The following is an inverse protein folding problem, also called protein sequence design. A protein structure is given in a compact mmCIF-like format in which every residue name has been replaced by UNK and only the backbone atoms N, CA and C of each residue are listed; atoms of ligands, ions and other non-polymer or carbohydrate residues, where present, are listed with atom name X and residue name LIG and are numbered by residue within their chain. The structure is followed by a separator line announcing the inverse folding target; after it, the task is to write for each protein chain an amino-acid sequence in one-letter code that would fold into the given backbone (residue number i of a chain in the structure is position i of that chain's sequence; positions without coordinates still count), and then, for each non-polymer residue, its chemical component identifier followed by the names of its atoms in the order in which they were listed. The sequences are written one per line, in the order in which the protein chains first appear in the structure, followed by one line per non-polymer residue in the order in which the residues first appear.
data_IF_925227355384
#
_entry.id   IF_925227355384
#
_cell.length_a   1.000
_cell.length_b   1.000
_cell.length_c   1.000
_cell.angle_alpha   90.00
_cell.angle_beta   90.00
_cell.angle_gamma   90.00
#
_symmetry.space_group_name_H-M   'P 1'
#
loop_
_entity.id
_entity.type
_entity.pdbx_description
1 polymer ?
#
# COMPACT_ATOMS: atom_id res chain seq x y z
N UNK A 1 24.32 -24.22 -4.66
CA UNK A 1 23.53 -23.26 -4.63
C UNK A 1 23.74 -22.04 -5.51
N UNK A 2 22.96 -22.06 -6.36
CA UNK A 2 22.84 -20.51 -7.46
C UNK A 2 21.47 -19.54 -6.57
N UNK A 3 21.89 -18.61 -6.04
CA UNK A 3 20.99 -18.03 -5.81
C UNK A 3 20.64 -17.15 -6.94
N UNK A 4 18.96 -17.46 -7.49
CA UNK A 4 18.59 -16.19 -8.25
C UNK A 4 18.35 -14.66 -7.62
N UNK A 5 18.59 -13.09 -8.43
CA UNK A 5 18.32 -12.06 -7.94
C UNK A 5 17.21 -12.06 -7.09
N UNK A 6 16.72 -11.22 -6.24
CA UNK A 6 15.04 -11.47 -5.53
C UNK A 6 14.72 -10.07 -6.11
N UNK A 7 13.34 -9.52 -5.90
CA UNK A 7 12.50 -8.85 -5.97
C UNK A 7 13.41 -7.25 -5.75
N UNK A 8 12.95 -6.24 -6.73
CA UNK A 8 13.79 -5.14 -6.98
C UNK A 8 12.79 -4.71 -5.57
N UNK A 9 14.15 -3.61 -5.03
CA UNK A 9 13.12 -2.45 -4.19
C UNK A 9 12.03 -1.68 -4.37
N UNK A 10 10.83 -2.11 -3.93
CA UNK A 10 9.50 -1.42 -3.86
C UNK A 10 9.70 0.53 -3.82
N UNK A 11 10.04 1.40 -4.75
CA UNK A 11 9.94 2.52 -4.71
C UNK A 11 8.54 3.60 -5.28
N UNK A 12 7.75 3.91 -4.45
CA UNK A 12 6.98 5.08 -4.76
C UNK A 12 7.31 6.05 -5.09
N UNK A 13 6.80 6.73 -6.23
CA UNK A 13 6.72 7.64 -7.02
C UNK A 13 6.38 9.01 -6.13
N UNK A 14 6.64 9.89 -5.66
CA UNK A 14 6.18 10.92 -5.02
C UNK A 14 5.44 12.01 -4.93
N UNK A 15 4.84 11.86 -6.67
CA UNK A 15 3.80 12.55 -6.77
C UNK A 15 2.61 11.74 -7.04
N UNK A 16 2.45 9.99 -6.95
CA UNK A 16 1.33 9.58 -6.91
C UNK A 16 1.22 9.42 -5.76
N UNK A 17 2.14 9.52 -4.51
CA UNK A 17 2.14 9.83 -3.11
C UNK A 17 1.29 10.96 -2.89
N UNK A 18 1.31 11.90 -3.35
CA UNK A 18 0.55 13.33 -3.03
C UNK A 18 -0.73 13.30 -3.69
N UNK A 19 -1.09 12.13 -4.73
CA UNK A 19 -2.35 12.05 -5.64
C UNK A 19 -3.10 11.10 -4.13
N UNK A 20 -2.25 10.26 -3.82
CA UNK A 20 -2.87 9.06 -2.81
C UNK A 20 -3.18 10.04 -1.63
N UNK A 21 -2.40 10.91 -1.25
CA UNK A 21 -2.71 11.57 0.19
C UNK A 21 -3.78 12.51 -0.07
N UNK A 22 -4.29 13.22 -1.14
CA UNK A 22 -5.00 14.22 -1.42
C UNK A 22 -6.78 13.42 -1.50
N UNK A 23 -6.83 12.44 -2.09
CA UNK A 23 -7.77 11.33 -2.82
C UNK A 23 -8.09 10.37 -1.02
N UNK A 24 -7.59 10.19 -0.25
CA UNK A 24 -7.39 9.43 0.62
C UNK A 24 -8.22 10.73 1.89
N UNK A 25 -7.63 11.44 1.74
CA UNK A 25 -8.22 12.51 2.51
C UNK A 25 -9.20 13.51 2.41
N UNK A 26 -9.72 13.99 1.26
CA UNK A 26 -11.05 14.14 0.58
C UNK A 26 -11.97 13.03 0.50
N UNK A 27 -11.65 11.90 0.76
CA UNK A 27 -12.74 10.42 0.73
C UNK A 27 -13.10 10.46 2.86
N UNK A 28 -12.35 11.32 3.44
CA UNK A 28 -12.94 11.20 4.81
C UNK A 28 -11.57 10.29 5.68
N UNK A 29 -10.81 9.58 4.69
CA UNK A 29 -9.67 8.82 5.20
C UNK A 29 -8.25 9.48 5.87
N UNK A 30 -7.08 8.93 6.29
CA UNK A 30 -6.05 9.62 6.74
C UNK A 30 -5.12 8.47 5.99
N UNK A 31 -3.97 9.06 5.78
CA UNK A 31 -2.42 8.77 5.23
C UNK A 31 -1.60 8.98 6.53
N UNK A 32 -0.56 7.91 6.46
CA UNK A 32 0.46 8.38 7.58
C UNK A 32 1.52 7.61 6.73
N UNK A 33 2.46 8.56 7.03
CA UNK A 33 4.29 8.14 6.57
C UNK A 33 4.81 7.33 7.20
N UNK A 34 5.22 6.72 7.14
CA UNK A 34 6.48 5.63 8.06
C UNK A 34 7.86 6.44 7.42
N UNK A 35 8.47 7.13 8.62
CA UNK A 35 10.04 7.59 8.32
C UNK A 35 10.83 6.42 8.17
N UNK A 36 11.10 5.30 8.49
CA UNK A 36 11.87 3.99 7.92
C UNK A 36 11.20 3.28 7.13
N UNK A 37 11.71 2.55 5.88
CA UNK A 37 11.03 1.71 5.00
C UNK A 37 10.43 0.28 5.99
N UNK A 38 9.84 0.06 5.09
CA UNK A 38 9.11 -1.63 5.94
C UNK A 38 10.42 -2.75 5.66
N UNK A 39 10.80 -3.38 6.71
CA UNK A 39 11.73 -4.66 5.67
C UNK A 39 11.10 -5.61 4.99
N UNK A 40 9.75 -5.27 4.79
CA UNK A 40 9.77 -6.80 3.79
C UNK A 40 9.87 -6.15 2.25
N UNK A 41 9.88 -7.56 1.53
CA UNK A 41 9.95 -7.51 0.12
C UNK A 41 8.63 -8.04 -0.46
N UNK A 42 7.96 -7.35 -1.78
CA UNK A 42 6.95 -7.18 -2.44
C UNK A 42 7.19 -7.21 -4.06
N UNK A 43 6.53 -7.72 -4.82
CA UNK A 43 6.98 -8.00 -6.20
C UNK A 43 5.92 -7.07 -7.03
N UNK A 44 5.12 -6.25 -6.03
CA UNK A 44 4.76 -5.38 -6.73
C UNK A 44 5.74 -4.31 -7.35
N UNK A 45 6.76 -4.53 -6.82
CA UNK A 45 8.02 -3.57 -7.39
C UNK A 45 8.23 -3.53 -8.57
N UNK A 46 8.19 -4.56 -9.72
CA UNK A 46 7.77 -4.77 -10.93
C UNK A 46 7.13 -4.39 -11.99
N UNK A 47 6.02 -3.96 -11.10
CA UNK A 47 4.94 -2.66 -11.60
C UNK A 47 5.52 -1.41 -12.16
N UNK A 48 6.36 -0.97 -11.21
CA UNK A 48 7.08 -0.05 -11.12
C UNK A 48 8.34 0.29 -12.04
N UNK A 49 9.30 -0.27 -11.00
CA UNK A 49 10.58 -0.50 -11.69
C UNK A 49 10.80 -1.24 -13.39
N UNK A 50 9.94 -1.66 -13.68
CA UNK A 50 10.75 -2.82 -14.80
C UNK A 50 9.65 -2.29 -16.23
N UNK A 51 8.49 -0.89 -15.82
CA UNK A 51 7.98 -0.76 -16.56
C UNK A 51 8.18 0.69 -16.68
N UNK A 52 8.88 1.72 -16.08
CA UNK A 52 9.13 3.06 -15.86
C UNK A 52 7.76 3.99 -15.05
N UNK A 53 6.20 3.01 -15.24
CA UNK A 53 5.57 3.38 -14.76
C UNK A 53 5.55 4.11 -13.32
N UNK A 54 5.05 5.31 -13.19
CA UNK A 54 4.65 5.95 -11.88
C UNK A 54 4.01 5.19 -11.31
N UNK A 55 4.46 5.23 -9.84
CA UNK A 55 3.26 4.06 -8.76
C UNK A 55 3.59 4.36 -7.56
N UNK A 56 2.69 4.09 -6.65
CA UNK A 56 2.34 3.52 -5.22
C UNK A 56 1.82 2.83 -4.62
N UNK A 57 2.76 2.32 -3.97
CA UNK A 57 2.61 0.95 -2.98
C UNK A 57 2.01 1.22 -1.54
N UNK A 58 0.76 1.51 -0.74
CA UNK A 58 0.27 1.52 0.16
C UNK A 58 -0.14 0.56 0.93
N UNK A 59 -0.10 0.25 2.55
CA UNK A 59 -0.73 -0.19 3.25
C UNK A 59 -1.90 0.14 4.63
N UNK A 60 -2.89 -0.48 4.14
CA UNK A 60 -3.78 0.06 5.10
C UNK A 60 -3.89 -0.72 6.30
N UNK A 61 -4.38 0.05 7.46
CA UNK A 61 -4.19 -0.57 8.80
C UNK A 61 -5.59 -1.32 9.12
N UNK A 62 -5.46 -2.47 9.38
CA UNK A 62 -6.33 -4.03 8.42
C UNK A 62 -7.48 -3.89 10.11
N UNK A 63 -6.61 -3.66 11.09
CA UNK A 63 -7.03 -3.63 12.63
C UNK A 63 -6.61 -5.16 12.68
N UNK A 64 -7.08 -5.49 13.89
CA UNK A 64 -6.32 -7.06 14.42
C UNK A 64 -7.33 -7.55 15.46
N UNK A 65 -7.64 -9.15 15.10
CA UNK A 65 -8.42 -9.28 16.17
C UNK A 65 -7.58 -9.54 17.95
N UNK A 66 -7.60 -10.38 18.34
CA UNK A 66 -7.35 -10.47 20.58
C UNK A 66 -6.10 -10.19 20.37
N UNK A 67 -5.22 -10.70 19.62
CA UNK A 67 -3.77 -11.10 19.54
C UNK A 67 -3.03 -10.16 18.54
N UNK A 68 -1.90 -9.27 19.00
CA UNK A 68 -1.06 -8.30 18.19
C UNK A 68 0.11 -9.34 17.63
N UNK A 69 -0.07 -9.86 16.60
CA UNK A 69 0.68 -10.90 15.86
C UNK A 69 0.97 -9.92 14.54
N UNK A 70 1.94 -10.32 14.06
CA UNK A 70 2.38 -9.90 12.71
C UNK A 70 1.47 -10.49 11.49
N UNK A 71 1.96 -10.17 10.28
CA UNK A 71 1.77 -11.00 9.26
C UNK A 71 2.68 -11.87 9.05
N UNK A 72 1.65 -13.07 8.24
CA UNK A 72 2.51 -14.52 8.76
C UNK A 72 2.34 -15.58 9.19
N UNK A 73 2.21 -14.85 10.76
CA UNK A 73 1.22 -15.42 11.71
C UNK A 73 0.24 -16.55 11.95
N UNK A 74 0.29 -17.70 12.37
CA UNK A 74 -1.23 -17.83 11.65
C UNK A 74 -2.45 -18.16 12.75
N UNK A 75 -2.25 -17.15 13.46
CA UNK A 75 -3.50 -16.71 14.36
C UNK A 75 -3.49 -14.83 14.19
N UNK A 76 -3.20 -14.50 13.03
CA UNK A 76 -3.23 -13.63 12.16
C UNK A 76 -5.02 -13.43 11.84
N UNK A 77 -6.23 -12.19 12.45
CA UNK A 77 -7.30 -12.02 12.60
C UNK A 77 -7.22 -10.67 11.68
N UNK A 78 -7.85 -10.09 10.82
CA UNK A 78 -8.49 -8.85 10.46
C UNK A 78 -9.57 -8.65 10.71
N UNK A 79 -10.23 -6.72 10.85
CA UNK A 79 -11.18 -6.28 10.53
C UNK A 79 -11.61 -6.35 8.85
N UNK A 80 -12.50 -7.27 9.28
CA UNK A 80 -13.29 -6.93 7.44
C UNK A 80 -13.73 -5.75 7.43
N UNK A 81 -14.25 -4.59 8.49
CA UNK A 81 -15.04 -3.53 7.99
C UNK A 81 -13.82 -2.79 7.70
N UNK A 82 -12.97 -3.03 7.77
CA UNK A 82 -11.99 -2.39 6.75
C UNK A 82 -11.96 -2.19 5.28
N UNK A 83 -12.64 -3.51 4.64
CA UNK A 83 -12.97 -3.86 3.08
C UNK A 83 -13.44 -2.51 2.68
N UNK A 84 -14.42 -1.81 3.04
CA UNK A 84 -15.36 -0.71 3.00
C UNK A 84 -14.41 0.65 2.72
N UNK A 85 -13.12 0.75 3.89
CA UNK A 85 -12.31 1.96 3.75
C UNK A 85 -11.66 1.72 2.86
N UNK A 86 -10.93 0.35 2.53
CA UNK A 86 -10.11 0.50 1.44
C UNK A 86 -11.14 0.37 0.17
N UNK A 87 -11.71 -0.28 -0.41
CA UNK A 87 -12.75 0.05 -1.43
C UNK A 87 -12.53 1.58 -1.64
N UNK A 88 -13.39 2.27 -0.67
CA UNK A 88 -13.44 3.62 -0.74
C UNK A 88 -12.21 4.61 -1.23
N UNK A 89 -10.85 3.99 -0.47
CA UNK A 89 -9.92 4.58 -0.52
C UNK A 89 -9.26 4.76 -2.26
N UNK A 90 -9.43 3.69 -2.44
CA UNK A 90 -8.49 2.91 -3.96
C UNK A 90 -9.59 3.19 -4.95
N UNK A 91 -11.22 3.40 -4.79
CA UNK A 91 -11.88 4.53 -5.30
C UNK A 91 -12.14 5.31 -5.74
N UNK A 92 -11.49 6.57 -4.68
CA UNK A 92 -11.23 8.06 -4.97
C UNK A 92 -10.00 8.41 -5.65
N UNK A 93 -8.86 7.32 -5.18
CA UNK A 93 -7.34 7.41 -5.80
C UNK A 93 -7.64 7.47 -6.94
N UNK A 94 -8.36 6.08 -7.77
CA UNK A 94 -8.61 5.89 -9.22
C UNK A 94 -9.22 6.79 -9.80
N UNK A 95 -9.86 7.65 -9.10
CA UNK A 95 -11.20 8.39 -9.67
C UNK A 95 -10.53 10.17 -9.84
N UNK A 96 -9.39 10.28 -8.60
CA UNK A 96 -8.86 11.70 -8.63
C UNK A 96 -7.46 11.31 -10.11
N UNK A 97 -7.18 10.25 -9.98
CA UNK A 97 -6.00 10.01 -11.68
C UNK A 97 -6.67 10.27 -12.23
N UNK A 98 -8.02 9.70 -12.93
CA UNK A 98 -9.03 9.88 -14.17
C UNK A 98 -8.85 11.29 -14.24
N UNK A 99 -9.29 12.20 -13.79
CA UNK A 99 -9.58 13.55 -13.65
C UNK A 99 -8.93 14.22 -14.34
N UNK A 100 -7.42 14.01 -15.03
CA UNK A 100 -6.59 14.84 -15.39
C UNK A 100 -5.80 16.10 -14.45
#
# INVERSE_FOLDING_TARGET
MRLEEGYALQYNDPAMIDLVNKAVTESGGRTEFIERPFSGSEDFSFFGKLTGTPSAFMMIDAGRGTDLVSLHNGKIVFDENVMKSGVTGMSAIALEYLKG
#
